data_IF_971704875720
#
_entry.id   IF_971704875720
#
_cell.length_a   1.000
_cell.length_b   1.000
_cell.length_c   1.000
_cell.angle_alpha   90.00
_cell.angle_beta   90.00
_cell.angle_gamma   90.00
#
_symmetry.space_group_name_H-M   'P 1'
#
loop_
_entity.id
_entity.type
_entity.pdbx_description
1 polymer ?
#
# COMPACT_ATOMS: atom_id res chain seq x y z
N UNK A 1 21.40 16.77 -22.58
CA UNK A 1 19.98 17.59 -22.62
C UNK A 1 19.30 16.31 -23.05
N UNK A 2 18.05 16.09 -21.98
CA UNK A 2 17.73 14.79 -22.91
C UNK A 2 16.62 15.42 -23.08
N UNK A 3 16.16 15.34 -24.18
CA UNK A 3 14.99 15.93 -25.65
C UNK A 3 13.83 14.87 -24.39
N UNK A 4 13.04 15.09 -23.81
CA UNK A 4 12.21 14.40 -23.56
C UNK A 4 10.79 14.56 -24.26
N UNK A 5 10.83 13.15 -25.04
CA UNK A 5 10.20 12.68 -26.68
C UNK A 5 8.87 12.56 -26.16
N UNK A 6 7.89 13.83 -26.55
CA UNK A 6 6.33 13.44 -26.49
C UNK A 6 5.42 12.15 -26.13
N UNK A 7 6.23 11.23 -27.25
CA UNK A 7 5.97 9.59 -27.29
C UNK A 7 6.19 9.12 -25.87
N UNK A 8 7.30 9.63 -25.17
CA UNK A 8 7.24 8.42 -23.60
C UNK A 8 6.15 9.03 -22.45
N UNK A 9 4.88 9.89 -22.84
CA UNK A 9 3.94 10.46 -21.83
C UNK A 9 2.40 9.43 -21.96
N UNK A 10 2.36 9.27 -23.64
CA UNK A 10 0.85 8.71 -24.14
C UNK A 10 0.75 7.22 -23.08
N UNK A 11 1.29 6.42 -22.73
CA UNK A 11 1.03 5.37 -22.38
C UNK A 11 0.50 5.17 -20.70
N UNK A 12 0.94 6.47 -19.80
CA UNK A 12 0.93 6.76 -18.51
C UNK A 12 -0.94 6.86 -18.65
N UNK A 13 -1.47 7.81 -19.32
CA UNK A 13 -3.02 7.86 -19.33
C UNK A 13 -3.40 6.43 -19.29
N UNK A 14 -2.71 6.11 -20.35
CA UNK A 14 -3.52 4.43 -20.76
C UNK A 14 -3.20 3.24 -19.35
N UNK A 15 -2.36 3.36 -18.42
CA UNK A 15 -2.35 2.64 -17.48
C UNK A 15 -2.57 3.13 -16.71
N UNK A 16 -3.21 4.55 -16.38
CA UNK A 16 -4.08 4.87 -15.47
C UNK A 16 -5.83 4.80 -15.72
N UNK A 17 -6.20 4.80 -16.65
CA UNK A 17 -7.50 4.42 -17.22
C UNK A 17 -7.63 3.23 -16.99
N UNK A 18 -6.76 1.79 -17.14
CA UNK A 18 -6.88 0.50 -16.91
C UNK A 18 -6.84 0.53 -15.82
N UNK A 19 -6.10 1.27 -14.82
CA UNK A 19 -6.13 0.68 -13.26
C UNK A 19 -7.28 1.34 -12.75
N UNK A 20 -7.66 2.38 -13.14
CA UNK A 20 -8.69 3.50 -12.32
C UNK A 20 -10.40 2.63 -12.82
N UNK A 21 -10.32 1.97 -14.21
CA UNK A 21 -11.51 1.46 -14.62
C UNK A 21 -11.41 0.08 -13.97
N UNK A 22 -10.96 -0.59 -13.46
CA UNK A 22 -10.85 -2.27 -13.06
C UNK A 22 -10.83 -1.81 -11.25
N UNK A 23 -10.24 -0.72 -11.02
CA UNK A 23 -10.92 -0.13 -9.46
C UNK A 23 -12.51 0.34 -9.10
N UNK A 24 -12.83 1.27 -10.27
CA UNK A 24 -13.95 1.86 -10.17
C UNK A 24 -14.92 0.27 -10.34
N UNK A 25 -14.87 -0.40 -11.53
CA UNK A 25 -15.95 -1.81 -11.50
C UNK A 25 -15.92 -2.75 -9.97
N UNK A 26 -14.40 -2.60 -9.93
CA UNK A 26 -14.13 -3.51 -8.63
C UNK A 26 -15.31 -2.69 -7.07
N UNK A 27 -15.02 -1.37 -6.78
CA UNK A 27 -15.85 -0.91 -5.64
C UNK A 27 -17.22 -0.85 -6.28
N UNK A 28 -17.50 -0.33 -7.69
CA UNK A 28 -19.08 -1.02 -7.74
C UNK A 28 -19.95 -2.20 -7.74
N UNK A 29 -18.47 -3.09 -7.93
CA UNK A 29 -19.63 -4.34 -7.56
C UNK A 29 -19.50 -4.84 -6.22
N UNK A 30 -18.54 -4.46 -5.38
CA UNK A 30 -18.50 -4.56 -4.14
C UNK A 30 -19.89 -3.52 -3.48
N UNK A 31 -19.98 -2.75 -3.42
CA UNK A 31 -21.40 -1.55 -2.99
C UNK A 31 -22.62 -2.40 -3.45
N UNK A 32 -22.60 -3.00 -4.89
CA UNK A 32 -23.30 -3.58 -5.62
C UNK A 32 -23.40 -4.89 -4.65
N UNK A 33 -22.81 -5.74 -4.34
CA UNK A 33 -22.81 -7.31 -3.80
C UNK A 33 -23.25 -6.55 -2.33
N UNK A 34 -22.94 -5.84 -1.95
CA UNK A 34 -23.72 -5.27 -0.59
C UNK A 34 -24.76 -4.88 0.15
N UNK A 35 -25.71 -4.21 -1.42
CA UNK A 35 -27.42 -3.65 -1.54
C UNK A 35 -27.52 -5.17 -1.85
N UNK A 36 -27.07 -5.83 -2.07
CA UNK A 36 -27.91 -6.85 -2.46
C UNK A 36 -27.85 -7.66 -1.18
N UNK A 37 -26.99 -8.17 -0.46
CA UNK A 37 -26.99 -9.02 0.20
C UNK A 37 -27.38 -8.37 1.90
N UNK A 38 -27.46 -7.31 2.26
CA UNK A 38 -27.68 -6.85 3.33
C UNK A 38 -28.95 -5.28 3.53
N UNK A 39 -29.55 -5.56 1.89
CA UNK A 39 -30.65 -4.80 1.60
C UNK A 39 -30.31 -2.90 2.26
N UNK A 40 -29.40 -2.73 2.66
CA UNK A 40 -28.89 -1.07 3.13
C UNK A 40 -28.05 -0.64 2.32
N UNK A 41 -27.41 0.79 2.30
CA UNK A 41 -27.06 1.39 1.56
C UNK A 41 -25.47 1.22 2.68
N UNK A 42 -24.29 0.70 1.27
CA UNK A 42 -22.75 0.93 1.73
C UNK A 42 -22.41 2.10 2.41
N UNK A 43 -21.98 2.21 3.45
CA UNK A 43 -20.89 2.92 3.79
C UNK A 43 -19.92 2.37 3.35
N UNK A 44 -19.12 3.27 2.49
CA UNK A 44 -17.48 3.29 1.94
C UNK A 44 -16.66 2.75 2.46
N UNK A 45 -16.03 3.70 3.40
CA UNK A 45 -15.14 3.69 4.46
C UNK A 45 -15.60 2.54 5.70
N UNK A 46 -16.52 2.05 5.86
CA UNK A 46 -16.67 0.33 6.83
C UNK A 46 -16.55 -0.89 5.87
N UNK A 47 -17.11 -0.59 4.72
CA UNK A 47 -17.23 -1.79 3.52
C UNK A 47 -15.57 -2.07 3.30
N UNK A 48 -14.94 -1.04 3.33
CA UNK A 48 -12.86 -1.29 3.34
C UNK A 48 -12.47 -1.79 3.97
N UNK A 49 -12.71 -1.20 5.44
CA UNK A 49 -12.49 -1.33 7.21
C UNK A 49 -12.80 -2.44 7.43
N UNK A 50 -12.25 -3.50 6.85
CA UNK A 50 -12.91 -5.06 7.27
C UNK A 50 -11.61 -6.07 7.35
N UNK A 51 -11.47 -6.76 8.17
CA UNK A 51 -9.91 -8.23 8.50
C UNK A 51 -9.08 -7.36 9.43
N UNK A 52 -8.08 -7.48 8.46
CA UNK A 52 -6.93 -6.79 9.47
C UNK A 52 -6.72 -5.49 8.94
N UNK A 53 -7.49 -4.76 8.35
CA UNK A 53 -7.49 -2.79 7.70
C UNK A 53 -7.32 -2.34 8.99
N UNK A 54 -8.71 -2.51 10.24
CA UNK A 54 -8.49 -1.57 11.35
C UNK A 54 -7.53 -2.03 12.11
N UNK A 55 -6.60 -2.86 12.10
CA UNK A 55 -5.23 -3.27 12.96
C UNK A 55 -4.29 -2.56 12.39
N UNK A 56 -4.00 -2.22 11.04
CA UNK A 56 -3.56 -0.85 10.68
C UNK A 56 -3.66 0.61 10.81
N UNK A 57 -4.98 0.81 10.99
CA UNK A 57 -5.60 1.62 10.88
C UNK A 57 -5.32 2.00 12.99
N UNK A 58 -5.66 0.87 13.76
CA UNK A 58 -5.68 1.22 15.51
C UNK A 58 -3.88 1.63 15.75
N UNK A 59 -2.95 1.13 15.00
CA UNK A 59 -1.44 0.73 15.07
C UNK A 59 -1.14 2.47 14.79
N UNK A 60 -1.86 3.09 13.72
CA UNK A 60 -1.60 4.61 13.32
C UNK A 60 -1.94 5.49 13.90
N UNK A 61 -3.21 4.88 14.94
CA UNK A 61 -3.98 6.39 15.94
C UNK A 61 -2.84 5.87 17.60
N UNK A 62 -3.02 4.53 17.34
CA UNK A 62 -2.45 4.47 19.22
C UNK A 62 -1.03 4.00 19.27
N UNK A 63 -0.31 3.66 17.83
CA UNK A 63 1.04 3.06 18.01
C UNK A 63 0.73 1.66 18.67
N UNK A 64 2.48 0.78 18.54
CA UNK A 64 2.35 -0.41 19.04
C UNK A 64 2.11 -0.25 20.78
N UNK A 65 0.78 -0.91 21.01
CA UNK A 65 1.17 -1.46 22.25
C UNK A 65 1.51 -3.03 22.76
N UNK A 66 2.09 -2.76 24.46
CA UNK A 66 2.49 -3.96 25.00
C UNK A 66 1.52 -4.63 25.51
N UNK A 67 0.15 -4.21 25.85
CA UNK A 67 -0.86 -4.57 26.96
C UNK A 67 -2.32 -4.86 26.02
N UNK A 68 -2.69 -6.13 26.44
CA UNK A 68 -3.83 -6.76 25.72
C UNK A 68 -3.63 -7.11 24.97
N UNK A 69 -5.04 -7.41 23.96
CA UNK A 69 -5.04 -8.10 22.65
C UNK A 69 -4.09 -7.78 21.37
N UNK A 70 -3.63 -6.42 21.39
CA UNK A 70 -3.27 -5.26 20.78
C UNK A 70 -2.08 -5.89 21.09
N UNK A 71 -1.07 -6.07 21.41
CA UNK A 71 0.40 -6.86 21.83
C UNK A 71 0.55 -7.31 20.33
N UNK A 72 -0.45 -8.31 19.92
CA UNK A 72 -0.25 -9.37 19.01
C UNK A 72 -0.24 -8.56 17.32
N UNK A 73 -0.32 -7.20 17.01
CA UNK A 73 -0.07 -6.69 15.98
C UNK A 73 1.15 -5.83 16.08
N UNK A 74 2.56 -6.59 16.60
CA UNK A 74 3.76 -6.29 16.47
C UNK A 74 4.42 -7.10 15.22
N UNK A 75 3.12 -8.13 14.55
CA UNK A 75 3.18 -9.09 13.44
C UNK A 75 2.96 -7.86 12.03
N UNK A 76 2.75 -6.78 12.35
CA UNK A 76 2.24 -5.79 10.95
C UNK A 76 3.22 -4.74 11.04
N UNK A 77 4.08 -4.51 10.31
CA UNK A 77 5.33 -3.75 9.72
C UNK A 77 5.13 -2.47 9.99
N UNK A 78 5.54 -1.53 10.09
CA UNK A 78 5.39 -0.27 10.61
C UNK A 78 5.64 1.07 9.86
N UNK A 79 5.89 0.82 8.53
CA UNK A 79 6.16 1.24 7.19
C UNK A 79 4.68 2.15 7.05
N UNK A 80 4.20 1.13 6.64
CA UNK A 80 2.30 1.11 6.41
C UNK A 80 1.99 2.54 7.31
N UNK A 81 1.24 1.55 8.67
CA UNK A 81 0.91 2.36 9.87
C UNK A 81 1.63 4.23 10.19
N UNK A 82 2.88 4.07 9.57
CA UNK A 82 3.73 5.82 9.82
C UNK A 82 3.22 6.41 8.61
N UNK A 83 3.29 5.90 7.30
CA UNK A 83 2.42 6.38 6.10
C UNK A 83 0.98 6.99 6.74
N UNK A 84 -0.08 6.14 7.00
CA UNK A 84 -0.84 6.16 7.62
C UNK A 84 -1.25 7.15 8.30
N UNK A 85 -0.36 7.36 9.61
CA UNK A 85 -0.39 8.74 10.59
C UNK A 85 0.03 9.76 9.68
N UNK A 86 1.13 9.68 9.01
CA UNK A 86 1.33 11.15 8.34
C UNK A 86 0.65 11.76 7.08
N UNK A 87 -0.39 10.82 6.42
CA UNK A 87 -1.45 11.36 5.85
C UNK A 87 -2.63 11.74 6.53
N UNK A 88 -3.05 10.86 8.06
CA UNK A 88 -3.91 11.22 8.61
C UNK A 88 -3.45 12.78 9.34
N UNK A 89 -2.73 13.20 8.94
CA UNK A 89 -2.54 14.95 9.17
C UNK A 89 -3.02 15.59 8.57
N UNK A 90 -3.74 15.34 7.50
CA UNK A 90 -3.92 16.23 6.38
C UNK A 90 -5.83 15.55 5.96
N UNK A 91 -5.70 14.26 6.48
CA UNK A 91 -7.20 13.85 6.47
C UNK A 91 -7.74 13.69 7.40
N UNK A 92 -9.38 13.67 6.90
CA UNK A 92 -10.19 13.67 8.62
C UNK A 92 -10.04 12.70 9.20
N UNK A 93 -10.00 11.26 8.45
CA UNK A 93 -10.01 9.58 9.56
C UNK A 93 -9.16 8.98 8.35
N UNK A 94 -8.19 8.02 9.64
CA UNK A 94 -7.23 7.29 9.62
C UNK A 94 -7.65 6.10 8.50
N UNK A 95 -8.94 5.80 8.20
CA UNK A 95 -9.42 4.73 7.39
C UNK A 95 -9.22 5.21 6.02
N UNK A 96 -9.72 6.70 5.71
CA UNK A 96 -9.67 7.14 4.45
C UNK A 96 -8.41 7.19 4.64
N UNK A 97 -7.31 7.99 5.31
CA UNK A 97 -5.39 7.98 5.12
C UNK A 97 -5.05 6.60 4.61
N UNK A 98 -5.52 5.46 5.56
CA UNK A 98 -5.13 3.92 4.90
C UNK A 98 -5.73 3.28 3.78
N UNK A 99 -6.69 4.02 3.06
CA UNK A 99 -7.29 3.71 1.65
C UNK A 99 -6.62 4.18 1.08
N UNK A 100 -6.15 5.68 0.87
CA UNK A 100 -5.33 6.26 0.11
C UNK A 100 -3.82 6.00 -0.33
N UNK A 101 -3.15 6.10 1.07
CA UNK A 101 -1.87 5.45 0.79
C UNK A 101 -1.73 3.46 0.17
N UNK A 102 -2.94 3.05 0.46
CA UNK A 102 -2.95 1.42 0.03
C UNK A 102 -3.32 1.99 -1.80
N UNK A 103 -4.00 2.87 -2.47
CA UNK A 103 -4.67 2.84 -3.54
C UNK A 103 -3.89 4.02 -4.17
N UNK A 104 -2.88 4.88 -3.68
CA UNK A 104 -1.76 5.60 -4.81
C UNK A 104 -0.50 4.60 -4.79
N UNK A 105 0.10 3.78 -3.40
CA UNK A 105 0.80 2.49 -3.74
C UNK A 105 0.58 1.43 -4.75
N UNK A 106 -0.49 1.34 -5.38
CA UNK A 106 -1.02 0.39 -6.09
C UNK A 106 -1.29 0.88 -7.53
N UNK A 107 -1.24 2.46 -7.83
CA UNK A 107 -1.41 3.09 -9.15
C UNK A 107 -0.20 3.13 -9.60
N UNK A 108 0.97 3.24 -8.32
CA UNK A 108 2.61 3.70 -8.71
C UNK A 108 2.73 2.15 -8.98
N UNK A 109 2.58 1.04 -8.40
CA UNK A 109 3.12 -0.22 -8.71
C UNK A 109 2.77 -0.44 -9.63
N UNK A 110 1.13 -0.61 -10.50
CA UNK A 110 1.37 -0.76 -11.84
C UNK A 110 2.11 0.40 -12.93
N UNK A 111 2.12 1.15 -12.70
CA UNK A 111 3.10 2.29 -13.45
C UNK A 111 4.83 1.88 -13.58
N UNK A 112 5.61 1.32 -12.12
CA UNK A 112 6.09 0.68 -12.13
C UNK A 112 6.59 -0.89 -12.83
N UNK A 113 5.25 -1.63 -13.00
CA UNK A 113 5.27 -2.87 -13.54
C UNK A 113 5.13 -2.47 -14.95
N UNK A 114 4.40 -1.98 -15.49
CA UNK A 114 4.12 -1.57 -16.77
C UNK A 114 5.97 -0.81 -17.22
N UNK A 115 6.39 0.07 -16.86
CA UNK A 115 7.71 0.69 -16.32
C UNK A 115 8.63 -0.78 -16.98
N UNK A 116 8.76 -1.95 -15.79
CA UNK A 116 9.55 -3.13 -16.01
C UNK A 116 9.51 -4.09 -17.05
N UNK A 117 8.13 -3.94 -17.49
CA UNK A 117 7.45 -5.07 -18.15
C UNK A 117 8.04 -4.55 -19.95
N UNK A 118 8.65 -3.35 -20.17
CA UNK A 118 8.54 -2.78 -21.19
C UNK A 118 10.09 -3.03 -21.26
N UNK A 119 10.80 -2.94 -20.35
CA UNK A 119 11.80 -3.29 -20.57
C UNK A 119 12.53 -4.77 -21.88
N UNK A 120 11.44 -5.21 -21.42
CA UNK A 120 11.44 -6.88 -22.41
C UNK A 120 10.57 -6.84 -23.24
N UNK A 121 9.18 -6.95 -23.32
CA UNK A 121 7.80 -6.70 -23.87
C UNK A 121 7.80 -5.85 -24.77
N UNK A 122 6.96 -5.87 -25.80
CA UNK A 122 6.06 -4.84 -26.10
C UNK A 122 5.14 -3.98 -25.75
N UNK A 123 4.88 -2.46 -26.32
CA UNK A 123 3.93 -1.81 -25.50
C UNK A 123 2.42 -2.28 -25.24
N UNK A 124 1.76 -3.44 -25.85
CA UNK A 124 0.85 -4.03 -25.97
C UNK A 124 0.73 -5.14 -24.65
N UNK A 125 2.12 -6.18 -24.71
CA UNK A 125 1.96 -7.35 -23.59
C UNK A 125 2.41 -6.27 -22.62
N UNK A 126 2.84 -5.55 -22.30
CA UNK A 126 3.28 -4.71 -20.95
C UNK A 126 1.83 -4.18 -20.37
N UNK A 127 1.14 -3.35 -21.61
CA UNK A 127 -0.34 -3.38 -20.75
C UNK A 127 -1.15 -4.04 -20.39
N UNK A 128 -0.97 -5.30 -20.37
CA UNK A 128 -1.88 -6.50 -20.91
C UNK A 128 -1.25 -7.30 -19.09
N UNK A 129 0.21 -7.04 -18.80
CA UNK A 129 0.76 -7.38 -17.69
C UNK A 129 0.18 -6.59 -16.38
N UNK A 130 -0.12 -5.36 -16.52
CA UNK A 130 -0.95 -4.82 -15.63
C UNK A 130 -2.52 -4.65 -15.44
N UNK A 131 -3.07 -5.24 -16.94
CA UNK A 131 -4.26 -5.71 -16.58
C UNK A 131 -4.18 -6.89 -16.01
N UNK A 132 -3.46 -7.72 -16.27
CA UNK A 132 -3.68 -9.15 -15.42
C UNK A 132 -3.26 -8.88 -13.33
N UNK A 133 -2.59 -8.04 -13.75
CA UNK A 133 -2.21 -7.18 -12.37
C UNK A 133 -3.38 -6.92 -11.44
N UNK A 134 -3.67 -6.10 -12.34
CA UNK A 134 -5.32 -5.59 -11.82
C UNK A 134 -6.91 -6.37 -11.32
N UNK A 135 -6.95 -7.37 -12.28
CA UNK A 135 -8.40 -8.08 -12.56
C UNK A 135 -7.87 -9.55 -11.64
N UNK A 136 -6.72 -9.90 -11.30
CA UNK A 136 -6.12 -11.06 -10.28
C UNK A 136 -6.86 -11.61 -9.25
N UNK A 137 -7.51 -12.80 -8.75
CA UNK A 137 -8.35 -12.67 -7.58
C UNK A 137 -8.14 -11.87 -6.41
N UNK A 138 -6.52 -11.80 -6.13
CA UNK A 138 -6.09 -11.40 -5.08
C UNK A 138 -5.97 -10.03 -5.17
N UNK A 139 -6.26 -9.41 -5.94
CA UNK A 139 -6.11 -7.72 -6.60
C UNK A 139 -7.23 -6.82 -5.39
N UNK A 140 -7.86 -7.38 -4.68
CA UNK A 140 -8.65 -7.07 -3.48
C UNK A 140 -7.53 -6.38 -2.44
N UNK A 141 -6.61 -6.72 -2.16
CA UNK A 141 -5.31 -6.47 -1.54
C UNK A 141 -4.72 -5.17 -2.69
N UNK A 142 -4.80 -4.37 -3.17
CA UNK A 142 -4.77 -3.68 -4.07
C UNK A 142 -5.50 -2.31 -4.12
N UNK A 143 -7.12 -2.45 -3.44
CA UNK A 143 -7.86 -1.57 -3.06
C UNK A 143 -7.94 -1.34 -2.02
N UNK A 144 -8.21 -2.43 -0.72
CA UNK A 144 -8.53 -2.18 0.54
C UNK A 144 -7.48 -1.47 1.41
N UNK A 145 -7.31 -0.79 2.65
CA UNK A 145 -6.49 -0.31 3.35
C UNK A 145 -5.22 -1.29 3.69
N UNK A 146 -4.43 -1.90 2.92
CA UNK A 146 -3.14 -2.97 3.49
C UNK A 146 -2.28 -2.52 2.64
N UNK A 147 -1.15 -3.48 3.49
CA UNK A 147 0.27 -2.99 3.25
C UNK A 147 1.01 -3.86 1.64
N UNK A 148 0.21 -4.70 1.06
CA UNK A 148 0.42 -5.15 0.40
C UNK A 148 0.44 -4.39 -1.00
N UNK A 149 0.10 -3.23 -0.92
CA UNK A 149 -0.29 -2.66 -2.54
C UNK A 149 1.48 -1.67 -2.14
N UNK A 150 1.84 -1.17 -0.86
CA UNK A 150 3.12 -0.90 -0.93
C UNK A 150 4.27 -2.04 -0.83
N UNK A 151 4.32 -2.59 0.17
CA UNK A 151 5.20 -4.14 -0.72
C UNK A 151 5.36 -4.15 -2.10
N UNK A 152 4.20 -4.55 -2.85
CA UNK A 152 4.35 -4.52 -4.17
C UNK A 152 4.99 -3.13 -5.08
N UNK A 153 4.87 -1.92 -4.65
CA UNK A 153 5.23 -0.90 -5.43
C UNK A 153 6.60 -1.10 -5.16
N UNK A 154 7.47 -1.20 -3.74
CA UNK A 154 8.48 -1.18 -3.55
C UNK A 154 9.06 -2.55 -4.06
N UNK A 155 9.10 -3.61 -4.15
CA UNK A 155 9.71 -4.52 -4.79
C UNK A 155 9.92 -4.33 -6.22
N UNK A 156 8.62 -4.07 -6.83
CA UNK A 156 8.71 -3.79 -8.43
C UNK A 156 9.57 -2.67 -8.94
N UNK A 157 9.35 -1.27 -8.15
CA UNK A 157 11.03 -0.44 -8.61
C UNK A 157 11.64 -1.27 -7.93
N UNK A 158 12.22 -1.57 -6.93
CA UNK A 158 13.68 -2.31 -6.28
C UNK A 158 13.93 -2.81 -8.08
N UNK A 159 13.17 -4.02 -8.71
CA UNK A 159 13.53 -4.63 -9.37
C UNK A 159 13.80 -4.29 -10.59
N UNK A 160 13.36 -2.97 -11.03
CA UNK A 160 13.04 -1.83 -12.44
C UNK A 160 14.50 -0.99 -11.92
N UNK A 161 14.97 -0.64 -10.93
CA UNK A 161 16.36 0.00 -10.71
C UNK A 161 17.07 -0.80 -11.00
N UNK A 162 17.59 -2.23 -10.34
CA UNK A 162 18.34 -2.96 -10.49
C UNK A 162 18.64 -3.73 -11.93
N UNK A 163 17.57 -3.54 -12.97
CA UNK A 163 17.61 -3.50 -14.43
C UNK A 163 17.87 -2.37 -15.02
N UNK A 164 17.69 -1.38 -14.40
CA UNK A 164 18.45 -0.01 -15.27
C UNK A 164 19.43 0.56 -14.70
N UNK A 165 20.23 -0.18 -14.03
CA UNK A 165 21.97 -0.18 -13.23
C UNK A 165 21.70 1.10 -12.17
N UNK A 166 20.46 1.51 -11.35
CA UNK A 166 20.26 2.41 -10.52
C UNK A 166 20.57 1.31 -8.85
N UNK A 167 21.54 1.07 -8.67
CA UNK A 167 22.14 0.24 -7.77
C UNK A 167 21.50 1.21 -6.21
N UNK A 168 21.92 2.12 -6.35
CA UNK A 168 21.47 2.95 -4.79
C UNK A 168 20.18 2.92 -4.74
N UNK A 169 19.04 2.97 -5.59
CA UNK A 169 17.87 3.28 -5.75
C UNK A 169 17.53 2.12 -5.07
N UNK A 170 17.76 0.88 -5.91
CA UNK A 170 17.07 -0.66 -6.17
C UNK A 170 17.72 -0.85 -4.27
N UNK A 171 18.32 -0.62 -4.02
CA UNK A 171 18.98 -0.60 -2.68
C UNK A 171 18.16 -0.29 -1.71
N UNK A 172 17.93 1.12 -1.67
CA UNK A 172 16.99 1.93 -0.99
C UNK A 172 15.46 1.22 -1.12
N UNK A 173 15.33 0.82 -2.13
CA UNK A 173 13.81 0.41 -2.17
C UNK A 173 13.38 -0.92 -1.98
N UNK A 174 14.59 -1.79 -2.04
CA UNK A 174 14.39 -2.92 -1.24
C UNK A 174 14.47 -3.14 0.14
N UNK A 175 15.32 -2.03 0.37
CA UNK A 175 15.24 -1.93 2.31
C UNK A 175 13.75 -1.76 2.76
N UNK A 176 13.15 -0.52 1.95
CA UNK A 176 11.86 -0.47 2.52
C UNK A 176 11.07 -1.38 2.07
N UNK A 177 11.26 -2.18 1.21
CA UNK A 177 10.38 -3.32 0.74
C UNK A 177 9.99 -4.18 2.19
N UNK A 178 11.34 -4.49 2.34
CA UNK A 178 11.76 -5.37 3.85
C UNK A 178 10.74 -5.21 5.30
N UNK A 179 10.94 -3.68 5.34
CA UNK A 179 10.15 -2.63 6.46
C UNK A 179 10.89 -3.15 7.47
N UNK A 180 11.76 -4.00 7.90
CA UNK A 180 12.48 -4.75 9.22
C UNK A 180 13.37 -3.81 9.67
N UNK A 181 14.08 -2.63 9.11
CA UNK A 181 14.86 -1.28 9.54
C UNK A 181 14.20 -0.58 10.43
N UNK A 182 12.64 -0.44 9.84
CA UNK A 182 11.98 0.62 10.88
C UNK A 182 11.50 -0.16 11.91
N UNK A 183 11.23 -1.26 12.02
CA UNK A 183 11.14 -2.11 13.09
C UNK A 183 12.28 -1.74 13.86
N UNK A 184 13.54 -2.34 13.72
CA UNK A 184 14.38 -1.85 14.72
C UNK A 184 14.72 -0.96 15.12
N UNK A 185 14.20 0.28 14.71
CA UNK A 185 13.98 1.28 15.08
C UNK A 185 13.02 1.61 15.91
N UNK A 186 12.04 1.52 15.82
CA UNK A 186 11.28 1.53 17.10
C UNK A 186 11.17 0.35 18.24
N UNK A 187 11.73 -0.54 17.90
CA UNK A 187 12.19 -1.05 19.44
C UNK A 187 13.31 -0.44 20.02
N UNK A 188 13.96 0.42 19.82
CA UNK A 188 14.98 1.08 20.27
C UNK A 188 13.87 1.96 20.79
N UNK A 189 13.10 2.78 20.78
CA UNK A 189 12.28 4.00 21.30
C UNK A 189 11.60 3.83 22.60
N UNK A 190 11.41 2.68 22.92
CA UNK A 190 10.32 2.37 24.68
C UNK A 190 10.98 1.34 25.02
N UNK A 191 12.23 2.22 25.80
CA UNK A 191 12.67 1.79 27.18
C UNK A 191 12.89 2.44 28.11
N UNK A 192 12.52 4.20 27.84
CA UNK A 192 13.01 4.94 28.44
C UNK A 192 11.30 6.20 29.53
N UNK A 193 10.42 5.52 29.24
CA UNK A 193 9.53 5.92 30.06
C UNK A 193 8.68 5.07 31.33
N UNK A 194 9.19 3.81 31.19
CA UNK A 194 8.48 3.04 31.96
C UNK A 194 10.16 2.75 32.86
N UNK A 195 10.48 3.41 33.85
CA UNK A 195 10.98 2.93 34.87
C UNK A 195 10.82 3.54 36.78
N UNK A 196 9.10 3.36 36.75
CA UNK A 196 8.46 3.50 38.04
C UNK A 196 7.94 2.39 38.72
N UNK A 197 8.20 1.05 37.48
CA UNK A 197 6.94 0.10 38.35
C UNK A 197 7.24 -1.35 38.54
N UNK A 198 8.91 -1.51 38.65
CA UNK A 198 9.53 -2.60 39.29
C UNK A 198 9.37 -2.89 40.69
N UNK A 199 8.79 -1.86 41.70
CA UNK A 199 8.97 -1.81 43.05
C UNK A 199 7.57 -2.50 43.40
N UNK A 200 6.94 -3.73 43.62
CA UNK A 200 6.09 -3.93 45.01
C UNK A 200 6.15 -5.26 43.74
N UNK A 201 5.81 -6.26 44.08
CA UNK A 201 5.08 -7.72 44.35
C UNK A 201 6.34 -8.77 44.69
#
# INVERSE_FOLDING_TARGET
>A
MVVGNARERKWIPEVLVVVLVVKLLALVLSVSAWLVIQNQPADLLSLWNRWDAPHYVDIARYGYTAAGEQRFFIVFLPFFPLLIRLLALTTPSYELAALLVSNFASVLASIYLFKLARLDLPESAALRSVFYFCIFPTAYFLIAGYSESLFLLLTISCMYYARTRRWALAGLAGMLSTQRFIFYLSFLTPSLDNKSDIFIG
#
